data_IF_174733195582
#
_entry.id   IF_174733195582
#
_cell.length_a   1.000
_cell.length_b   1.000
_cell.length_c   1.000
_cell.angle_alpha   90.00
_cell.angle_beta   90.00
_cell.angle_gamma   90.00
#
_symmetry.space_group_name_H-M   'P 1'
#
loop_
_entity.id
_entity.type
_entity.pdbx_description
1 polymer ?
#
# COMPACT_ATOMS: atom_id res chain seq x y z
N UNK A 1 -22.79 7.53 21.21
CA UNK A 1 -21.96 8.87 21.59
C UNK A 1 -22.08 9.59 20.54
N UNK A 2 -22.46 11.16 20.56
CA UNK A 2 -22.25 12.07 19.90
C UNK A 2 -21.75 11.93 18.79
N UNK A 3 -22.46 12.32 17.41
CA UNK A 3 -20.79 12.05 16.14
C UNK A 3 -19.78 13.12 16.76
N UNK A 4 -18.78 13.08 16.34
CA UNK A 4 -17.35 14.19 16.41
C UNK A 4 -17.18 14.23 15.16
N UNK A 5 -16.59 15.82 15.38
CA UNK A 5 -15.69 16.05 13.48
C UNK A 5 -14.17 16.11 14.16
N UNK A 6 -13.43 15.42 13.24
CA UNK A 6 -12.01 15.21 13.94
C UNK A 6 -10.94 15.43 12.54
N UNK A 7 -10.29 16.50 12.70
CA UNK A 7 -8.77 17.06 11.70
C UNK A 7 -7.91 15.74 11.58
N UNK A 8 -7.37 15.64 10.89
CA UNK A 8 -5.90 14.44 10.29
C UNK A 8 -4.90 15.37 11.02
N UNK A 9 -4.29 14.52 11.75
CA UNK A 9 -2.79 14.76 12.35
C UNK A 9 -2.32 16.36 11.72
N UNK A 10 -1.71 15.88 10.19
CA UNK A 10 -1.09 16.86 9.50
C UNK A 10 -2.31 18.04 8.33
N UNK A 11 -3.06 16.77 8.11
CA UNK A 11 -3.88 17.47 6.97
C UNK A 11 -4.94 18.32 7.13
N UNK A 12 -5.28 19.08 6.16
CA UNK A 12 -6.60 19.77 6.29
C UNK A 12 -7.68 19.18 6.04
N UNK A 13 -7.50 18.05 5.85
CA UNK A 13 -9.07 16.84 5.98
C UNK A 13 -9.42 16.72 7.31
N UNK A 14 -11.06 16.71 7.11
CA UNK A 14 -11.95 16.55 8.36
C UNK A 14 -12.48 15.03 7.91
N UNK A 15 -13.08 14.34 8.73
CA UNK A 15 -13.72 13.50 8.69
C UNK A 15 -15.19 13.38 10.24
N UNK A 16 -16.32 13.09 9.63
CA UNK A 16 -17.02 13.08 10.68
C UNK A 16 -17.07 11.83 11.30
N UNK A 17 -16.98 11.23 12.53
CA UNK A 17 -17.61 10.05 13.05
C UNK A 17 -18.71 9.91 13.37
N UNK A 18 -19.25 8.92 12.77
CA UNK A 18 -21.05 8.85 13.12
C UNK A 18 -21.28 7.73 12.86
N UNK A 19 -20.93 7.17 14.15
CA UNK A 19 -21.07 5.40 14.78
C UNK A 19 -22.64 5.12 14.71
N UNK A 20 -23.51 5.80 14.47
CA UNK A 20 -25.01 5.24 14.68
C UNK A 20 -25.55 5.33 13.35
N UNK A 21 -24.70 5.68 12.58
CA UNK A 21 -25.12 5.15 10.81
C UNK A 21 -25.01 3.94 10.39
N UNK A 22 -24.16 3.29 11.00
CA UNK A 22 -23.85 1.69 10.96
C UNK A 22 -25.32 1.09 11.01
N UNK A 23 -26.16 1.41 11.53
CA UNK A 23 -27.55 0.69 11.62
C UNK A 23 -28.77 1.53 10.53
N UNK A 24 -28.21 2.08 9.76
CA UNK A 24 -29.02 2.74 8.27
C UNK A 24 -29.59 1.21 7.64
N UNK A 25 -30.66 0.58 7.35
CA UNK A 25 -31.17 -0.30 6.82
C UNK A 25 -31.17 0.32 5.03
N UNK A 26 -30.56 -0.91 4.16
CA UNK A 26 -30.05 -0.68 2.65
C UNK A 26 -31.04 -1.81 2.05
N UNK A 27 -31.37 -1.11 1.06
CA UNK A 27 -32.08 -1.62 0.27
C UNK A 27 -31.50 -2.82 -0.56
N UNK A 28 -29.74 -2.36 -0.89
CA UNK A 28 -28.88 -2.68 -1.62
C UNK A 28 -28.27 -4.59 -1.11
N UNK A 29 -28.36 -5.61 -1.20
CA UNK A 29 -27.50 -6.41 -0.91
C UNK A 29 -26.37 -6.30 -1.37
N UNK A 30 -25.00 -6.72 -0.81
CA UNK A 30 -23.36 -6.54 -1.23
C UNK A 30 -23.49 -8.47 -1.80
N UNK A 31 -23.57 -8.03 -3.00
CA UNK A 31 -23.17 -9.48 -3.27
C UNK A 31 -22.32 -9.77 -3.44
N UNK A 32 -22.54 -11.48 -2.99
CA UNK A 32 -20.61 -11.83 -2.83
C UNK A 32 -20.22 -11.94 -4.52
N UNK A 33 -18.81 -11.50 -4.69
CA UNK A 33 -18.02 -11.61 -6.41
C UNK A 33 -18.02 -13.34 -6.40
N UNK A 34 -18.01 -13.71 -7.32
CA UNK A 34 -18.14 -15.44 -7.53
C UNK A 34 -16.32 -15.50 -7.81
N UNK A 35 -15.86 -16.45 -7.25
CA UNK A 35 -14.53 -16.85 -7.80
C UNK A 35 -13.89 -16.88 -9.14
N UNK A 36 -13.15 -16.12 -9.47
CA UNK A 36 -12.66 -16.13 -10.74
C UNK A 36 -12.23 -17.32 -11.14
N UNK A 37 -12.28 -17.66 -12.61
CA UNK A 37 -11.42 -18.47 -13.49
C UNK A 37 -10.31 -18.80 -13.32
N UNK A 38 -9.66 -19.59 -12.94
CA UNK A 38 -7.65 -19.46 -12.39
C UNK A 38 -7.65 -20.10 -13.80
N UNK A 39 -7.97 -20.58 -15.04
CA UNK A 39 -7.60 -21.63 -15.93
C UNK A 39 -6.92 -20.60 -16.74
N UNK A 40 -7.63 -19.12 -16.96
CA UNK A 40 -6.60 -18.26 -17.78
C UNK A 40 -5.82 -16.90 -17.39
N UNK A 41 -5.38 -17.37 -15.86
CA UNK A 41 -4.95 -16.04 -14.91
C UNK A 41 -3.43 -15.70 -15.92
N UNK A 42 -3.08 -14.78 -16.68
CA UNK A 42 -1.89 -14.55 -17.02
C UNK A 42 -0.58 -14.70 -16.09
N UNK A 43 -1.12 -14.32 -14.90
CA UNK A 43 0.17 -13.81 -13.76
C UNK A 43 0.47 -16.03 -13.08
N UNK A 44 -0.60 -16.56 -13.41
CA UNK A 44 -0.09 -17.92 -13.17
C UNK A 44 0.75 -18.33 -13.73
N UNK A 45 1.97 -19.39 -12.91
CA UNK A 45 3.11 -19.92 -13.75
C UNK A 45 2.63 -20.92 -15.02
N UNK A 46 3.49 -20.97 -15.75
CA UNK A 46 2.96 -21.35 -17.63
C UNK A 46 2.64 -20.40 -18.18
N UNK A 47 2.02 -19.39 -17.86
CA UNK A 47 1.41 -18.45 -18.64
C UNK A 47 2.74 -16.93 -18.93
N UNK A 48 3.47 -17.43 -18.53
CA UNK A 48 4.76 -16.01 -19.08
C UNK A 48 4.62 -15.57 -20.16
N UNK A 49 4.04 -15.65 -21.16
CA UNK A 49 3.90 -15.19 -22.63
C UNK A 49 2.61 -14.48 -22.70
N UNK A 50 1.79 -14.30 -21.60
CA UNK A 50 0.51 -13.80 -21.57
C UNK A 50 0.65 -12.23 -20.79
N UNK A 51 1.84 -11.95 -20.24
CA UNK A 51 2.43 -10.92 -19.80
C UNK A 51 3.42 -10.10 -20.70
N UNK A 52 3.64 -8.92 -20.85
CA UNK A 52 4.75 -8.00 -21.23
C UNK A 52 6.32 -8.58 -20.38
N UNK A 53 7.46 -8.43 -20.95
CA UNK A 53 8.76 -8.65 -20.50
C UNK A 53 8.63 -8.88 -19.47
N UNK A 54 9.14 -9.48 -18.07
CA UNK A 54 9.32 -9.17 -16.62
C UNK A 54 10.57 -8.56 -17.18
N UNK A 55 10.46 -7.45 -16.66
CA UNK A 55 11.84 -6.14 -16.37
C UNK A 55 12.88 -6.99 -15.07
N UNK A 56 12.09 -7.54 -13.97
CA UNK A 56 13.07 -8.38 -12.69
C UNK A 56 12.05 -9.58 -12.63
N UNK A 57 12.74 -10.22 -11.99
CA UNK A 57 12.32 -11.55 -11.65
C UNK A 57 13.19 -12.43 -10.46
N UNK A 58 13.24 -13.14 -9.96
CA UNK A 58 13.71 -13.76 -9.09
C UNK A 58 13.25 -15.59 -9.14
N UNK A 59 15.00 -16.08 -9.25
CA UNK A 59 14.83 -17.72 -9.39
C UNK A 59 15.47 -18.41 -8.01
N UNK A 60 15.21 -19.17 -7.73
CA UNK A 60 15.91 -20.02 -7.15
C UNK A 60 17.66 -20.43 -7.43
N UNK A 61 18.36 -20.58 -6.87
CA UNK A 61 19.47 -20.71 -7.22
C UNK A 61 20.91 -20.79 -6.05
N UNK A 62 20.98 -22.74 -6.17
CA UNK A 62 21.73 -23.12 -4.97
C UNK A 62 21.51 -22.71 -3.28
N UNK A 63 20.53 -22.02 -2.95
CA UNK A 63 20.11 -21.63 -1.86
C UNK A 63 20.30 -19.98 -1.27
N UNK A 64 20.67 -19.59 -2.98
CA UNK A 64 20.48 -18.18 -3.09
C UNK A 64 19.20 -17.34 -3.98
N UNK A 65 18.97 -16.15 -4.43
CA UNK A 65 18.13 -16.05 -4.97
C UNK A 65 19.01 -15.12 -6.32
N UNK A 66 18.89 -15.35 -7.42
CA UNK A 66 19.27 -15.19 -8.94
C UNK A 66 18.18 -13.90 -9.11
N UNK A 67 19.02 -12.80 -9.39
CA UNK A 67 17.49 -11.88 -10.24
C UNK A 67 17.95 -11.57 -11.30
N UNK A 68 17.08 -11.42 -12.29
CA UNK A 68 17.38 -11.79 -14.13
C UNK A 68 15.90 -10.75 -14.13
N UNK A 69 16.19 -10.73 -15.41
CA UNK A 69 15.02 -10.56 -16.15
C UNK A 69 14.54 -11.48 -17.24
N UNK A 70 13.61 -11.12 -18.02
CA UNK A 70 12.85 -11.84 -19.48
C UNK A 70 13.86 -11.10 -20.54
N UNK A 71 14.04 -12.16 -21.55
CA UNK A 71 14.99 -11.63 -23.10
C UNK A 71 14.25 -12.15 -24.21
N UNK A 72 14.13 -11.72 -24.75
CA UNK A 72 13.75 -11.57 -26.51
C UNK A 72 13.52 -13.74 -26.09
N UNK A 73 12.42 -13.65 -26.62
CA UNK A 73 12.32 -15.43 -26.80
C UNK A 73 12.06 -16.23 -25.56
N UNK A 74 13.06 -16.18 -24.39
CA UNK A 74 13.06 -16.43 -23.37
C UNK A 74 12.31 -16.25 -21.86
N UNK A 75 11.57 -16.98 -21.26
CA UNK A 75 11.07 -16.88 -20.12
C UNK A 75 11.27 -17.40 -18.89
N UNK A 76 12.01 -17.66 -17.93
CA UNK A 76 12.68 -18.34 -17.31
C UNK A 76 11.33 -18.77 -16.07
N UNK A 77 11.10 -19.90 -15.94
CA UNK A 77 10.18 -20.89 -15.50
C UNK A 77 10.77 -20.76 -13.45
N UNK A 78 9.86 -20.97 -12.86
CA UNK A 78 10.32 -21.56 -11.28
C UNK A 78 10.70 -20.06 -10.73
N UNK A 79 10.22 -19.10 -11.16
CA UNK A 79 9.93 -17.73 -10.55
C UNK A 79 9.29 -17.82 -9.00
N UNK A 80 10.05 -17.09 -8.18
CA UNK A 80 9.07 -16.47 -6.70
C UNK A 80 8.55 -15.65 -6.66
N UNK A 81 9.07 -14.32 -7.84
CA UNK A 81 8.28 -13.29 -7.81
C UNK A 81 8.88 -12.42 -9.03
N UNK A 82 8.03 -11.26 -10.37
CA UNK A 82 8.03 -11.10 -10.75
C UNK A 82 7.50 -9.59 -11.09
N UNK A 83 8.73 -8.71 -12.04
CA UNK A 83 7.82 -7.32 -12.27
C UNK A 83 7.83 -7.22 -13.50
N UNK A 84 6.73 -6.89 -14.13
CA UNK A 84 6.42 -6.88 -15.61
C UNK A 84 5.80 -5.51 -15.43
N UNK A 85 6.17 -4.49 -17.14
CA UNK A 85 5.10 -3.76 -17.01
C UNK A 85 3.77 -4.16 -17.37
N UNK A 86 2.77 -3.24 -17.01
CA UNK A 86 1.29 -3.09 -17.12
C UNK A 86 1.14 -3.17 -18.91
N UNK A 87 0.64 -4.36 -19.02
CA UNK A 87 0.25 -4.52 -20.54
C UNK A 87 -1.22 -3.02 -20.80
N UNK A 88 -1.28 -2.31 -20.39
CA UNK A 88 -2.33 -1.19 -20.39
C UNK A 88 -1.99 -0.02 -19.22
N UNK A 89 -0.83 0.57 -20.01
CA UNK A 89 0.01 1.38 -18.93
C UNK A 89 -1.11 2.99 -19.24
N UNK A 90 -0.75 3.32 -17.66
CA UNK A 90 -1.69 4.74 -17.31
C UNK A 90 -0.23 5.66 -17.62
N UNK A 91 1.12 5.61 -17.89
CA UNK A 91 1.89 6.21 -18.40
C UNK A 91 3.27 5.57 -18.64
N UNK A 92 3.78 5.93 -19.91
CA UNK A 92 5.09 5.36 -20.53
C UNK A 92 6.22 6.18 -20.47
N UNK A 93 7.17 4.86 -21.08
CA UNK A 93 9.00 5.69 -20.52
C UNK A 93 9.24 6.73 -21.22
N UNK A 94 9.65 7.68 -21.05
CA UNK A 94 10.34 8.81 -21.61
C UNK A 94 11.08 8.35 -23.25
N UNK A 95 10.02 8.81 -24.48
CA UNK A 95 10.53 9.03 -25.67
C UNK A 95 10.97 9.82 -25.53
N UNK A 96 11.46 9.80 -27.58
CA UNK A 96 12.12 10.95 -27.81
C UNK A 96 11.03 11.96 -28.34
N UNK A 97 10.25 12.32 -28.71
CA UNK A 97 9.52 13.09 -28.94
C UNK A 97 8.51 13.59 -27.85
N UNK A 98 8.64 14.67 -27.06
CA UNK A 98 7.82 15.62 -26.25
C UNK A 98 6.74 16.70 -26.38
N UNK A 99 5.91 16.71 -26.25
CA UNK A 99 4.55 17.80 -26.48
C UNK A 99 4.46 18.37 -24.82
N UNK A 100 4.39 19.39 -24.74
CA UNK A 100 3.81 20.24 -23.94
C UNK A 100 3.00 21.49 -24.59
N UNK A 101 2.00 21.28 -23.77
CA UNK A 101 1.34 22.69 -24.10
C UNK A 101 0.68 23.42 -22.44
N UNK A 102 1.48 24.48 -22.81
CA UNK A 102 1.38 25.13 -21.30
C UNK A 102 0.69 26.48 -21.74
N UNK A 103 -0.74 27.06 -21.53
CA UNK A 103 -1.44 28.25 -21.21
C UNK A 103 -1.46 29.01 -19.94
N UNK A 104 -2.13 30.09 -19.71
CA UNK A 104 -2.52 30.80 -18.82
C UNK A 104 -3.17 30.03 -17.78
N UNK A 105 -4.04 29.22 -18.00
CA UNK A 105 -4.83 28.45 -17.54
C UNK A 105 -5.10 27.07 -17.31
N UNK A 106 -4.32 26.40 -17.75
CA UNK A 106 -4.51 24.87 -18.61
C UNK A 106 -2.85 24.32 -18.85
N UNK A 107 -2.56 23.24 -18.67
CA UNK A 107 -1.12 22.73 -18.39
C UNK A 107 -1.51 21.51 -19.05
N UNK A 108 -0.73 20.75 -19.95
CA UNK A 108 -0.53 19.32 -20.34
C UNK A 108 0.59 18.74 -20.63
N UNK A 109 0.98 17.98 -20.39
CA UNK A 109 2.30 17.13 -20.59
C UNK A 109 1.69 15.94 -20.99
N UNK A 110 2.88 14.78 -21.43
CA UNK A 110 2.55 13.52 -22.16
C UNK A 110 2.63 12.65 -21.01
N UNK A 111 2.04 11.81 -20.89
CA UNK A 111 1.99 10.58 -20.09
C UNK A 111 3.07 9.85 -19.69
N UNK A 112 3.70 10.56 -19.46
CA UNK A 112 5.44 9.78 -19.08
C UNK A 112 5.78 9.30 -17.80
N UNK A 113 6.31 8.52 -17.55
CA UNK A 113 6.58 7.27 -16.56
C UNK A 113 7.00 5.96 -16.80
N UNK A 114 6.33 5.59 -15.47
CA UNK A 114 6.83 3.74 -15.58
C UNK A 114 5.14 3.29 -14.80
N UNK A 115 4.17 2.29 -15.93
CA UNK A 115 3.26 1.61 -15.12
C UNK A 115 3.54 0.53 -14.73
N UNK A 116 3.72 -0.50 -13.61
CA UNK A 116 4.37 -2.07 -13.34
C UNK A 116 3.49 -3.18 -12.60
N UNK A 117 3.67 -4.23 -12.90
CA UNK A 117 2.57 -5.09 -12.48
C UNK A 117 3.72 -6.15 -11.14
N UNK A 118 3.04 -5.87 -10.13
CA UNK A 118 4.33 -6.80 -9.42
C UNK A 118 3.54 -7.87 -8.80
N UNK A 119 3.75 -9.22 -9.69
CA UNK A 119 3.33 -10.31 -9.32
C UNK A 119 4.18 -10.97 -8.09
N UNK A 120 3.47 -10.69 -7.35
CA UNK A 120 3.47 -11.29 -5.76
C UNK A 120 4.29 -12.79 -5.49
N UNK A 121 3.05 -13.67 -6.18
CA UNK A 121 3.41 -14.93 -5.73
C UNK A 121 3.33 -16.21 -6.77
N UNK A 122 3.69 -17.31 -7.36
CA UNK A 122 3.39 -18.07 -8.52
C UNK A 122 2.53 -19.07 -7.78
N UNK A 123 2.04 -19.04 -6.34
CA UNK A 123 0.11 -19.44 -6.08
C UNK A 123 -0.60 -17.94 -6.27
N UNK A 124 -1.36 -18.90 -6.80
CA UNK A 124 -2.54 -17.64 -7.39
C UNK A 124 -3.02 -16.76 -5.83
N UNK A 125 -3.55 -17.50 -5.11
CA UNK A 125 -4.42 -17.01 -4.17
C UNK A 125 -3.32 -16.64 -2.73
N UNK A 126 -2.04 -16.61 -2.78
CA UNK A 126 -0.78 -16.67 -2.04
C UNK A 126 -1.23 -14.87 -1.29
N UNK A 127 -1.88 -14.45 -1.54
CA UNK A 127 -2.40 -12.77 -0.80
C UNK A 127 -1.74 -12.19 0.78
N UNK A 128 -1.20 -11.34 1.20
CA UNK A 128 -0.78 -10.56 2.57
C UNK A 128 -1.90 -11.34 3.30
N UNK A 129 -2.93 -11.92 3.41
CA UNK A 129 -3.72 -12.32 4.66
C UNK A 129 -3.26 -13.95 4.93
N UNK A 130 -2.77 -14.69 3.58
CA UNK A 130 -1.93 -16.12 3.92
C UNK A 130 -1.08 -16.62 3.81
N UNK A 131 -0.24 -15.69 2.64
CA UNK A 131 0.94 -15.85 2.33
C UNK A 131 2.42 -15.93 3.57
N UNK A 132 3.30 -16.98 3.14
CA UNK A 132 4.65 -17.11 4.15
C UNK A 132 4.78 -15.78 4.01
N UNK A 133 5.48 -15.43 5.37
CA UNK A 133 6.47 -14.47 5.77
C UNK A 133 7.37 -14.22 4.53
N UNK A 134 8.02 -14.80 4.53
CA UNK A 134 9.29 -15.23 3.16
C UNK A 134 8.88 -14.88 1.62
N UNK A 135 7.50 -15.03 1.35
CA UNK A 135 6.67 -14.67 0.15
C UNK A 135 7.01 -12.85 -0.22
N UNK A 136 6.30 -12.61 1.43
CA UNK A 136 6.16 -10.96 1.53
C UNK A 136 7.34 -10.29 1.48
N UNK A 137 8.33 -10.99 2.31
CA UNK A 137 9.75 -10.71 1.66
C UNK A 137 10.42 -10.18 0.92
N UNK A 138 10.03 -11.45 -0.28
CA UNK A 138 10.32 -11.45 -1.72
C UNK A 138 9.74 -10.45 -2.48
N UNK A 139 8.63 -10.06 -2.09
CA UNK A 139 7.58 -9.08 -2.68
C UNK A 139 8.25 -7.80 -2.88
N UNK A 140 8.67 -7.38 -1.28
CA UNK A 140 8.96 -6.07 -0.34
C UNK A 140 10.57 -5.99 -1.19
N UNK A 141 11.46 -7.02 -1.13
CA UNK A 141 12.43 -6.93 -1.58
C UNK A 141 12.88 -6.48 -3.27
N UNK A 142 11.79 -6.72 -4.16
CA UNK A 142 11.74 -6.67 -5.53
C UNK A 142 11.03 -4.91 -5.50
N UNK A 143 10.21 -4.67 -4.67
CA UNK A 143 9.33 -3.32 -4.68
C UNK A 143 10.59 -2.25 -4.51
N UNK A 144 11.46 -2.47 -3.37
CA UNK A 144 13.09 -1.80 -3.17
C UNK A 144 13.64 -2.08 -4.47
N UNK A 145 13.93 -2.87 -5.06
CA UNK A 145 14.88 -3.03 -6.59
C UNK A 145 14.32 -2.18 -7.60
N UNK A 146 13.24 -2.47 -7.65
CA UNK A 146 12.18 -1.40 -8.63
C UNK A 146 12.46 -0.03 -8.47
N UNK A 147 12.36 0.56 -6.88
CA UNK A 147 12.16 1.57 -6.47
C UNK A 147 13.98 2.29 -6.65
N UNK A 148 15.09 1.58 -6.50
CA UNK A 148 16.40 1.68 -6.87
C UNK A 148 16.83 2.21 -8.62
N UNK A 149 15.98 1.14 -8.98
CA UNK A 149 16.14 1.77 -10.77
C UNK A 149 15.59 2.91 -11.12
N UNK A 150 13.99 2.41 -10.68
CA UNK A 150 13.20 3.89 -11.32
C UNK A 150 14.00 5.33 -10.96
N UNK A 151 13.73 5.27 -9.55
CA UNK A 151 14.30 6.30 -8.90
C UNK A 151 15.67 7.11 -9.55
N UNK A 152 16.77 6.19 -10.47
CA UNK A 152 18.19 7.14 -11.30
C UNK A 152 17.19 7.51 -12.01
N UNK A 153 15.93 7.00 -12.58
CA UNK A 153 15.67 8.84 -13.84
C UNK A 153 15.51 9.38 -13.42
N UNK A 154 16.34 10.70 -13.86
CA UNK A 154 16.02 12.37 -13.38
C UNK A 154 14.69 12.79 -13.50
N UNK A 155 13.90 12.50 -14.65
CA UNK A 155 12.64 12.94 -14.60
C UNK A 155 11.61 12.56 -13.69
N UNK A 156 11.81 11.61 -12.91
CA UNK A 156 11.15 10.23 -12.04
C UNK A 156 11.15 11.45 -10.34
N UNK A 157 9.62 12.26 -10.16
CA UNK A 157 9.93 12.86 -9.02
C UNK A 157 8.92 12.41 -8.24
N UNK A 158 8.00 11.08 -7.83
CA UNK A 158 7.52 10.43 -7.01
C UNK A 158 6.96 8.79 -7.96
N UNK A 159 7.44 7.66 -7.27
CA UNK A 159 6.96 6.74 -7.24
C UNK A 159 6.22 5.73 -6.13
N UNK A 160 4.54 5.68 -6.24
CA UNK A 160 4.02 4.87 -5.94
C UNK A 160 3.95 3.22 -5.84
N UNK A 161 3.59 2.92 -4.60
CA UNK A 161 3.38 1.56 -4.60
C UNK A 161 2.66 1.72 -3.86
N UNK A 162 1.32 0.69 -4.67
CA UNK A 162 0.28 0.39 -4.25
C UNK A 162 -0.48 -1.46 -4.10
N UNK A 163 -1.48 -1.55 -3.64
CA UNK A 163 -2.33 -2.53 -4.18
C UNK A 163 -3.43 -2.27 -3.95
N UNK A 164 -4.58 -3.44 -4.32
CA UNK A 164 -5.77 -3.69 -4.84
C UNK A 164 -6.17 -4.84 -4.45
N UNK A 165 -6.99 -5.39 -3.52
CA UNK A 165 -7.75 -6.66 -2.84
C UNK A 165 -9.13 -6.43 -2.91
N UNK A 166 -9.71 -7.64 -3.87
CA UNK A 166 -11.07 -7.25 -3.95
C UNK A 166 -11.44 -6.24 -5.31
N UNK A 167 -12.63 -7.14 -5.82
CA UNK A 167 -13.11 -6.25 -7.07
C UNK A 167 -13.66 -4.74 -6.75
N UNK A 168 -14.39 -4.77 -5.40
CA UNK A 168 -15.00 -3.56 -4.83
C UNK A 168 -13.52 -2.38 -4.69
N UNK A 169 -12.47 -2.83 -4.67
CA UNK A 169 -10.98 -2.28 -4.02
C UNK A 169 -10.35 -1.32 -5.69
N UNK A 170 -11.17 -2.10 -6.76
CA UNK A 170 -10.90 -1.61 -8.37
C UNK A 170 -10.02 -3.14 -8.75
N UNK A 171 -9.58 -4.03 -8.11
CA UNK A 171 -8.77 -5.35 -8.43
C UNK A 171 -9.26 -6.14 -9.57
N UNK A 172 -8.81 -5.59 -11.16
CA UNK A 172 -8.97 -6.63 -12.18
C UNK A 172 -8.40 -7.60 -12.17
N UNK A 173 -7.95 -8.64 -11.54
CA UNK A 173 -7.34 -9.88 -11.89
C UNK A 173 -7.14 -10.00 -10.14
N UNK A 174 -7.74 -11.46 -9.77
CA UNK A 174 -7.42 -12.24 -8.30
C UNK A 174 -6.86 -12.04 -8.09
N UNK A 175 -4.95 -12.74 -8.60
CA UNK A 175 -4.22 -13.30 -8.71
C UNK A 175 -3.27 -12.33 -7.76
N UNK A 176 -2.70 -12.55 -6.59
CA UNK A 176 -1.82 -11.51 -5.71
C UNK A 176 -0.72 -10.76 -6.41
N UNK A 177 -1.09 -9.28 -6.75
CA UNK A 177 -0.49 -8.21 -7.14
C UNK A 177 -0.49 -7.47 -6.95
N UNK A 178 0.56 -6.31 -6.51
CA UNK A 178 0.67 -4.87 -6.39
C UNK A 178 1.50 -4.52 -7.71
N UNK A 179 1.20 -2.71 -7.54
CA UNK A 179 1.49 -2.37 -8.89
C UNK A 179 2.15 -1.05 -8.84
N UNK A 180 3.12 -0.43 -9.61
CA UNK A 180 4.04 0.68 -9.19
C UNK A 180 3.78 1.54 -10.33
N UNK A 181 3.30 2.88 -10.12
CA UNK A 181 3.25 3.53 -10.95
C UNK A 181 4.32 4.76 -10.46
N UNK A 182 5.26 5.08 -11.41
CA UNK A 182 5.98 6.26 -11.13
C UNK A 182 6.05 7.59 -12.04
N UNK A 183 5.80 8.54 -11.75
CA UNK A 183 5.36 10.03 -12.38
C UNK A 183 6.99 11.13 -12.44
N UNK A 184 6.34 11.88 -13.48
CA UNK A 184 7.16 13.21 -13.18
C UNK A 184 6.49 14.21 -12.37
N UNK A 185 6.07 14.25 -11.33
CA UNK A 185 4.93 15.06 -10.70
C UNK A 185 4.53 14.37 -9.43
N UNK A 186 5.04 15.00 -8.42
CA UNK A 186 4.57 14.62 -6.95
C UNK A 186 3.29 14.85 -7.21
N UNK A 187 2.46 14.15 -6.63
CA UNK A 187 1.11 13.69 -6.54
C UNK A 187 0.43 14.78 -5.35
N UNK A 188 -0.63 15.29 -5.28
CA UNK A 188 -0.83 16.40 -4.81
C UNK A 188 -1.28 16.01 -3.03
N UNK A 189 -1.36 14.57 -2.55
CA UNK A 189 -1.33 13.88 -1.40
C UNK A 189 -0.03 13.87 -0.64
N UNK A 190 0.61 13.45 -1.29
CA UNK A 190 2.12 13.57 -0.64
C UNK A 190 2.47 14.73 -1.26
N UNK A 191 2.40 15.72 -2.12
CA UNK A 191 2.68 16.93 -1.67
C UNK A 191 2.24 17.95 -0.34
N UNK A 192 0.88 17.80 -0.34
CA UNK A 192 0.45 17.96 1.24
C UNK A 192 1.06 17.96 2.49
N UNK A 193 1.15 16.65 1.91
CA UNK A 193 1.92 15.76 3.77
C UNK A 193 3.51 16.46 3.85
N UNK A 194 4.37 16.08 2.97
CA UNK A 194 5.28 16.39 2.68
C UNK A 194 5.37 18.45 3.27
N UNK A 195 4.73 18.81 3.03
CA UNK A 195 4.93 20.91 3.48
C UNK A 195 4.62 20.66 4.42
N UNK A 196 2.93 19.88 4.83
CA UNK A 196 2.81 19.79 6.51
C UNK A 196 3.78 19.19 7.24
N UNK A 197 4.40 18.22 6.82
CA UNK A 197 5.64 17.78 7.47
C UNK A 197 6.83 19.27 7.57
N UNK A 198 6.87 19.48 6.92
CA UNK A 198 8.06 20.74 6.83
C UNK A 198 7.95 21.74 7.52
N UNK A 199 6.58 22.01 7.80
CA UNK A 199 6.08 23.48 8.58
C UNK A 199 6.15 22.61 9.56
N UNK A 200 5.78 21.52 10.53
CA UNK A 200 5.85 21.34 11.87
C UNK A 200 6.72 21.14 12.26
N UNK A 201 8.20 20.78 11.71
CA UNK A 201 9.60 20.52 11.48
C UNK A 201 10.22 21.92 11.61
N UNK A 202 9.67 23.11 11.37
CA UNK A 202 10.66 24.06 11.14
C UNK A 202 9.84 24.88 12.40
N UNK A 203 8.60 24.28 12.99
CA UNK A 203 8.42 24.96 13.82
C UNK A 203 8.21 24.33 15.78
N UNK A 204 8.31 23.03 15.62
CA UNK A 204 8.82 22.15 16.60
C UNK A 204 9.71 21.71 17.04
N UNK A 205 10.96 21.43 15.94
CA UNK A 205 12.11 20.53 16.17
C UNK A 205 12.15 19.30 16.42
N UNK A 206 11.46 18.50 14.93
CA UNK A 206 11.35 17.38 14.90
C UNK A 206 10.56 16.49 13.61
N UNK A 207 10.57 15.51 13.21
CA UNK A 207 9.00 15.01 12.82
C UNK A 207 8.42 14.52 13.11
N UNK A 208 7.07 15.26 12.89
CA UNK A 208 5.71 14.96 12.83
C UNK A 208 5.28 13.26 13.43
N UNK A 209 5.77 12.53 12.23
CA UNK A 209 5.08 10.93 12.42
C UNK A 209 5.87 10.58 13.62
N UNK A 210 7.08 10.62 13.46
CA UNK A 210 7.92 10.15 14.90
C UNK A 210 7.39 10.38 16.39
N UNK A 211 6.82 11.59 16.33
CA UNK A 211 5.84 12.12 17.60
C UNK A 211 4.57 11.64 17.79
N UNK A 212 3.82 11.25 16.76
CA UNK A 212 3.00 10.35 16.63
C UNK A 212 2.95 8.85 16.84
N UNK A 213 3.72 8.37 16.80
CA UNK A 213 4.67 7.40 16.80
C UNK A 213 4.38 7.02 18.66
N UNK A 214 5.04 8.04 19.24
CA UNK A 214 4.92 7.66 20.49
C UNK A 214 3.89 7.99 21.69
N UNK A 215 2.93 8.48 20.73
CA UNK A 215 1.58 8.97 21.45
C UNK A 215 0.66 7.99 21.34
N UNK A 216 0.81 7.80 20.05
CA UNK A 216 -0.43 6.40 19.36
C UNK A 216 0.09 4.89 19.83
N UNK A 217 1.07 4.45 20.01
CA UNK A 217 1.58 3.47 20.80
C UNK A 217 1.21 3.20 22.25
N UNK A 218 1.20 4.32 22.93
CA UNK A 218 0.57 4.53 24.35
C UNK A 218 -0.53 4.59 24.67
N UNK A 219 -1.93 4.63 23.51
CA UNK A 219 -2.94 5.55 23.23
C UNK A 219 -4.00 4.12 22.84
N UNK A 220 -4.95 4.33 22.96
CA UNK A 220 -6.21 3.29 22.83
C UNK A 220 -6.63 2.97 21.38
N UNK A 221 -6.08 3.50 20.35
CA UNK A 221 -5.84 3.43 18.84
C UNK A 221 -4.23 2.39 18.54
N UNK A 222 -3.46 1.87 19.36
CA UNK A 222 -2.44 1.19 19.24
C UNK A 222 -2.89 -0.63 18.65
N UNK A 223 -2.81 -0.70 17.71
CA UNK A 223 -3.08 -2.07 16.94
C UNK A 223 -2.35 -2.94 17.72
N UNK A 224 -0.78 -2.88 16.81
CA UNK A 224 0.05 -4.10 17.30
C UNK A 224 1.38 -3.20 16.91
N UNK A 225 2.31 -4.08 17.67
CA UNK A 225 3.63 -3.72 17.60
C UNK A 225 4.58 -4.87 17.32
N UNK A 226 5.39 -4.61 16.10
CA UNK A 226 6.75 -5.58 16.05
C UNK A 226 7.79 -4.95 16.44
N UNK A 227 9.11 -5.63 16.80
CA UNK A 227 10.55 -5.09 16.62
C UNK A 227 10.63 -3.84 15.67
N UNK A 228 10.85 -3.36 14.57
CA UNK A 228 10.95 -2.57 13.68
C UNK A 228 10.19 -1.50 13.54
N UNK A 229 8.13 -2.45 13.77
CA UNK A 229 7.48 -1.63 12.88
C UNK A 229 6.35 -1.47 13.88
N UNK A 230 5.10 -0.41 13.97
CA UNK A 230 4.51 0.02 14.73
C UNK A 230 2.95 0.13 14.09
N UNK A 231 1.77 -0.20 14.48
CA UNK A 231 0.45 -0.33 13.67
C UNK A 231 -0.48 0.25 14.78
N UNK A 232 -1.03 1.39 13.99
CA UNK A 232 -2.33 2.04 14.97
C UNK A 232 -3.57 2.51 14.08
N UNK A 233 -4.68 2.75 14.49
CA UNK A 233 -5.83 3.45 13.85
C UNK A 233 -5.62 4.89 13.80
N UNK A 234 -5.57 5.57 12.53
CA UNK A 234 -5.40 7.18 12.52
C UNK A 234 -6.53 7.74 13.36
N UNK A 235 -6.00 8.95 13.95
CA UNK A 235 -7.11 9.66 15.03
C UNK A 235 -8.43 10.21 14.08
N UNK A 236 -7.94 10.15 12.74
CA UNK A 236 -9.19 10.76 11.80
C UNK A 236 -9.45 9.55 10.67
N UNK A 237 -9.24 8.47 11.04
CA UNK A 237 -9.55 7.48 9.57
C UNK A 237 -10.59 7.83 8.95
N UNK A 238 -10.49 7.94 7.89
CA UNK A 238 -11.34 8.13 6.46
C UNK A 238 -12.31 6.48 6.12
N UNK A 239 -11.79 5.31 6.32
CA UNK A 239 -11.89 4.25 6.20
C UNK A 239 -12.85 3.72 7.47
N UNK A 240 -13.24 3.11 7.69
CA UNK A 240 -13.59 1.91 8.78
C UNK A 240 -12.43 1.23 8.58
N UNK A 241 -11.84 0.46 9.27
CA UNK A 241 -11.33 -0.38 10.24
C UNK A 241 -9.71 0.35 9.27
N UNK A 242 -9.19 1.67 8.59
CA UNK A 242 -8.01 1.76 8.74
C UNK A 242 -7.08 1.96 8.85
N UNK A 243 -6.18 1.47 8.92
CA UNK A 243 -4.65 1.47 10.18
C UNK A 243 -3.74 1.88 9.28
N UNK A 244 -2.22 2.30 10.00
CA UNK A 244 -1.15 2.70 9.36
C UNK A 244 -0.08 1.86 9.55
N UNK A 245 0.88 1.53 9.51
CA UNK A 245 2.24 0.96 9.01
C UNK A 245 3.42 1.69 9.42
N UNK A 246 3.90 1.67 10.24
CA UNK A 246 4.85 3.20 10.70
C UNK A 246 6.41 2.28 10.97
N UNK A 247 7.68 2.64 10.48
CA UNK A 247 8.86 1.82 10.88
C UNK A 247 9.40 2.90 12.19
N UNK A 248 9.42 2.36 13.60
CA UNK A 248 9.87 2.83 14.30
C UNK A 248 11.34 3.79 14.58
N UNK A 249 12.69 3.37 13.58
CA UNK A 249 13.44 4.13 13.11
C UNK A 249 13.18 4.97 12.24
N UNK A 250 12.66 6.59 12.19
CA UNK A 250 13.01 7.41 11.27
C UNK A 250 13.51 7.01 9.78
N UNK A 251 13.39 6.67 9.20
CA UNK A 251 13.34 6.93 7.39
C UNK A 251 12.19 7.32 6.53
N UNK A 252 12.84 7.93 5.11
CA UNK A 252 12.30 9.15 4.50
C UNK A 252 11.48 7.52 3.19
N UNK A 253 11.86 6.50 2.71
CA UNK A 253 11.94 5.61 1.92
C UNK A 253 12.20 4.15 2.68
N UNK A 254 11.80 3.52 1.56
CA UNK A 254 12.48 1.66 1.74
C UNK A 254 13.58 1.16 1.73
N UNK A 255 14.17 2.25 1.03
CA UNK A 255 15.57 2.03 0.47
C UNK A 255 16.52 1.73 1.43
N UNK A 256 16.47 1.89 2.24
CA UNK A 256 16.94 2.12 3.39
C UNK A 256 17.00 0.73 4.55
N UNK A 257 16.02 0.25 4.06
CA UNK A 257 15.28 -0.93 4.84
C UNK A 257 16.32 -2.13 5.53
N UNK A 258 16.95 -2.27 6.81
CA UNK A 258 17.90 -3.53 6.75
C UNK A 258 17.05 -4.60 6.92
N UNK A 259 17.96 -5.68 6.77
CA UNK A 259 17.38 -7.27 6.52
C UNK A 259 16.10 -7.60 7.27
N UNK A 260 16.50 -7.17 8.89
CA UNK A 260 15.71 -7.18 10.11
C UNK A 260 14.23 -6.33 10.01
N UNK A 261 14.75 -5.37 9.62
CA UNK A 261 13.80 -4.48 9.23
C UNK A 261 12.49 -5.06 7.68
N UNK A 262 12.95 -5.73 6.78
CA UNK A 262 12.02 -6.04 5.87
C UNK A 262 11.50 -7.49 6.57
N UNK A 263 12.16 -8.18 6.83
CA UNK A 263 11.60 -9.66 7.85
C UNK A 263 10.55 -9.03 9.05
N UNK A 264 10.93 -8.38 9.68
CA UNK A 264 10.03 -7.05 10.50
C UNK A 264 8.69 -7.05 9.88
N UNK A 265 8.55 -6.15 8.63
CA UNK A 265 7.79 -5.49 8.05
C UNK A 265 6.70 -6.45 7.19
N UNK A 266 7.34 -7.59 6.71
CA UNK A 266 6.84 -9.30 6.22
C UNK A 266 6.15 -9.66 7.01
N UNK A 267 6.45 -9.83 8.64
CA UNK A 267 5.55 -10.32 9.39
C UNK A 267 3.99 -9.45 10.37
N UNK A 268 4.86 -7.82 10.32
CA UNK A 268 3.95 -7.05 10.51
C UNK A 268 2.48 -7.26 9.54
N UNK A 269 3.22 -6.96 8.04
CA UNK A 269 2.10 -7.38 6.48
C UNK A 269 1.13 -8.24 6.64
N UNK A 270 2.14 -9.65 7.15
CA UNK A 270 1.07 -11.08 7.15
C UNK A 270 0.48 -10.77 8.57
N UNK A 271 0.60 -10.57 10.01
CA UNK A 271 -0.60 -10.67 11.03
C UNK A 271 -1.52 -10.07 10.81
N UNK A 272 -1.25 -8.15 10.25
CA UNK A 272 -2.33 -7.40 10.25
C UNK A 272 -3.13 -7.69 9.34
N UNK A 273 -3.17 -8.08 7.99
CA UNK A 273 -3.57 -8.42 7.26
C UNK A 273 -4.33 -9.72 6.77
N UNK A 274 -3.91 -10.60 8.04
CA UNK A 274 -4.56 -11.99 8.42
C UNK A 274 -5.63 -11.65 9.69
N UNK A 275 -5.54 -10.57 10.68
CA UNK A 275 -5.76 -10.34 11.78
C UNK A 275 -7.73 -9.39 11.02
N UNK A 276 -7.28 -8.52 9.63
CA UNK A 276 -8.28 -7.74 9.17
C UNK A 276 -8.97 -9.20 8.36
N UNK A 277 -8.47 -9.64 7.96
CA UNK A 277 -9.40 -11.05 7.11
C UNK A 277 -10.19 -11.72 7.88
N UNK A 278 -9.61 -12.10 8.93
CA UNK A 278 -10.28 -12.97 10.07
C UNK A 278 -11.54 -12.15 10.61
N UNK A 279 -11.15 -10.85 10.86
CA UNK A 279 -12.33 -9.45 11.80
C UNK A 279 -13.54 -9.69 10.51
N UNK A 280 -13.55 -9.35 9.12
CA UNK A 280 -13.88 -9.00 8.17
C UNK A 280 -14.34 -9.93 6.96
N UNK A 281 -13.69 -11.44 7.47
CA UNK A 281 -13.79 -12.43 6.40
C UNK A 281 -13.59 -11.91 4.85
N UNK A 282 -12.48 -11.46 4.81
CA UNK A 282 -11.20 -11.32 4.09
C UNK A 282 -11.59 -9.68 2.81
N UNK A 283 -12.42 -9.02 3.77
CA UNK A 283 -12.64 -7.64 3.14
C UNK A 283 -11.89 -7.22 1.50
N UNK A 284 -12.33 -6.81 0.78
CA UNK A 284 -11.33 -5.91 0.12
C UNK A 284 -10.66 -4.69 0.58
N UNK A 285 -9.43 -4.59 0.12
CA UNK A 285 -9.27 -3.38 0.61
C UNK A 285 -7.70 -2.99 -0.64
N UNK A 286 -7.50 -1.45 -0.15
CA UNK A 286 -6.37 -1.02 -0.84
C UNK A 286 -5.05 -0.47 0.17
N UNK A 287 -4.07 -0.57 -0.33
CA UNK A 287 -3.01 0.18 0.69
C UNK A 287 -1.93 0.39 -0.13
N UNK A 288 -1.46 1.41 -0.09
CA UNK A 288 -0.18 2.30 -0.02
C UNK A 288 0.58 2.95 0.31
N UNK A 289 1.98 2.76 -0.32
CA UNK A 289 3.29 3.21 0.16
C UNK A 289 3.39 4.90 0.37
N UNK A 290 3.82 5.62 1.62
CA UNK A 290 3.71 6.95 1.47
C UNK A 290 5.36 6.99 1.58
N UNK A 291 5.67 7.34 0.77
CA UNK A 291 7.43 7.82 0.68
C UNK A 291 7.78 9.03 0.45
N UNK A 292 8.50 9.55 0.86
CA UNK A 292 9.71 10.62 0.58
C UNK A 292 9.69 10.99 -1.04
N UNK A 293 9.37 12.05 -1.68
CA UNK A 293 9.56 12.15 -3.35
C UNK A 293 11.03 12.39 -3.31
N UNK A 294 11.01 11.48 -4.69
CA UNK A 294 12.36 10.89 -5.28
C UNK A 294 13.12 12.37 -5.08
N UNK A 295 14.75 11.84 -5.07
CA UNK A 295 16.04 13.15 -4.27
C UNK A 295 15.24 13.77 -3.18
N UNK A 296 14.80 13.69 -2.34
CA UNK A 296 14.48 14.27 -0.89
C UNK A 296 15.13 13.73 0.18
N UNK A 297 16.17 14.17 0.66
CA UNK A 297 17.05 13.44 1.87
C UNK A 297 16.57 13.93 3.11
N UNK A 298 15.26 15.09 3.49
CA UNK A 298 15.23 15.41 4.49
C UNK A 298 14.32 14.85 5.40
N UNK A 299 15.24 14.87 6.74
CA UNK A 299 14.35 14.61 8.13
C UNK A 299 13.17 14.83 8.54
N UNK A 300 12.20 15.76 7.72
CA UNK A 300 10.95 16.01 7.93
C UNK A 300 9.37 14.80 7.73
N UNK A 301 9.99 14.08 6.86
CA UNK A 301 9.12 12.90 5.69
C UNK A 301 9.47 11.93 6.80
N UNK A 302 8.69 10.68 7.10
CA UNK A 302 8.72 9.33 7.39
C UNK A 302 7.65 8.67 7.05
N UNK A 303 8.34 7.62 5.85
CA UNK A 303 7.63 6.95 5.11
C UNK A 303 6.62 5.82 6.15
N UNK A 304 5.12 5.53 5.33
CA UNK A 304 4.45 4.85 5.91
C UNK A 304 3.52 3.96 5.13
N UNK A 305 3.02 2.86 5.40
CA UNK A 305 2.13 2.15 4.74
C UNK A 305 0.79 2.23 5.51
N UNK A 306 -0.03 3.04 4.30
CA UNK A 306 -2.08 2.83 4.86
C UNK A 306 -2.20 2.06 4.06
N UNK A 307 -3.35 1.69 5.32
CA UNK A 307 -4.61 0.26 4.56
C UNK A 307 -5.86 0.68 4.94
N UNK A 308 -6.91 0.50 3.17
CA UNK A 308 -7.90 1.20 3.11
C UNK A 308 -8.96 0.02 3.12
N UNK A 309 -9.45 -0.44 4.05
CA UNK A 309 -10.95 -1.20 4.21
C UNK A 309 -12.14 -0.56 3.36
N UNK A 310 -12.67 -1.38 2.08
CA UNK A 310 -13.40 -0.91 1.58
C UNK A 310 -14.61 -1.54 1.96
N UNK A 311 -15.13 -1.24 2.89
CA UNK A 311 -16.58 -1.53 3.62
C UNK A 311 -17.80 -0.43 3.16
N UNK A 312 -17.38 0.81 2.29
CA UNK A 312 -18.35 1.30 1.95
C UNK A 312 -17.83 2.23 0.68
N UNK A 313 -19.15 2.96 0.03
CA UNK A 313 -18.89 3.94 -1.48
C UNK A 313 -18.63 5.09 -0.95
N UNK A 314 -18.12 5.71 -1.28
CA UNK A 314 -18.10 7.21 -1.29
C UNK A 314 -18.85 7.88 -2.21
N UNK A 315 -20.01 8.82 -1.67
CA UNK A 315 -20.91 9.37 -2.04
C UNK A 315 -20.69 10.47 -2.68
N UNK A 316 -21.85 11.24 -2.82
CA UNK A 316 -21.98 13.00 -2.98
C UNK A 316 -21.63 13.43 -2.25
N UNK A 317 -21.44 13.41 -0.71
CA UNK A 317 -20.92 14.44 0.42
C UNK A 317 -19.34 14.29 0.22
N UNK A 318 -19.24 12.82 -0.19
CA UNK A 318 -17.62 13.42 0.39
C UNK A 318 -16.68 13.42 -1.20
N UNK A 319 -17.01 13.29 -2.30
CA UNK A 319 -16.95 13.35 -3.72
C UNK A 319 -16.94 14.97 -3.59
N UNK A 320 -17.73 15.68 -3.09
CA UNK A 320 -18.07 17.28 -3.43
C UNK A 320 -17.21 17.75 -2.58
N UNK A 321 -16.77 17.69 -1.58
CA UNK A 321 -16.63 18.52 -0.25
C UNK A 321 -15.03 18.12 0.19
N UNK A 322 -14.37 16.70 0.05
CA UNK A 322 -13.44 16.41 0.56
C UNK A 322 -13.50 15.89 1.94
N UNK A 323 -14.79 16.31 2.58
CA UNK A 323 -14.61 15.81 3.73
C UNK A 323 -15.17 14.23 3.74
N UNK A 324 -14.86 13.49 5.02
CA UNK A 324 -15.14 11.96 5.26
C UNK A 324 -16.28 11.83 6.14
N UNK A 325 -16.95 10.90 6.43
CA UNK A 325 -17.62 10.20 6.58
C UNK A 325 -17.79 8.96 7.37
N UNK A 326 -16.83 8.70 8.56
CA UNK A 326 -16.41 6.68 8.86
C UNK A 326 -17.53 6.78 10.14
N UNK A 327 -18.37 5.39 9.95
CA UNK A 327 -18.96 4.84 10.97
C UNK A 327 -18.55 4.09 11.97
N UNK A 328 -17.39 3.78 11.75
CA UNK A 328 -16.47 3.01 13.09
C UNK A 328 -15.53 3.78 13.45
N UNK A 329 -16.09 4.47 15.00
CA UNK A 329 -14.59 5.16 15.67
C UNK A 329 -13.43 4.28 15.38
N UNK A 330 -12.39 5.32 15.33
CA UNK A 330 -10.98 4.42 15.25
C UNK A 330 -10.52 3.72 16.44
N UNK A 331 -10.99 4.23 17.80
CA UNK A 331 -10.68 3.30 19.17
C UNK A 331 -11.20 1.96 19.05
N UNK A 332 -12.63 2.06 18.46
CA UNK A 332 -13.27 0.64 18.20
C UNK A 332 -12.44 -0.41 17.69
N UNK A 333 -12.56 1.00 15.96
CA UNK A 333 -11.86 -0.42 15.36
C UNK A 333 -10.79 -0.51 15.83
N UNK A 334 -9.76 -0.29 16.48
CA UNK A 334 -8.00 -0.29 17.07
C UNK A 334 -8.40 -1.92 18.20
N UNK A 335 -9.35 -1.44 18.68
CA UNK A 335 -9.77 -2.81 19.83
C UNK A 335 -10.08 -3.97 18.88
N UNK A 336 -10.72 -3.96 18.24
CA UNK A 336 -11.10 -5.02 17.61
C UNK A 336 -9.84 -5.93 16.81
N UNK A 337 -9.32 -4.95 15.53
CA UNK A 337 -7.88 -5.21 15.01
C UNK A 337 -7.25 -6.02 16.00
N UNK A 338 -6.73 -5.24 16.98
CA UNK A 338 -5.88 -5.96 18.09
C UNK A 338 -6.42 -7.61 18.29
N UNK A 339 -7.26 -7.32 18.89
CA UNK A 339 -7.88 -8.87 19.27
C UNK A 339 -7.64 -10.00 17.97
N UNK A 340 -8.09 -9.17 16.67
CA UNK A 340 -7.73 -10.42 15.48
C UNK A 340 -6.39 -10.52 15.28
N UNK A 341 -5.95 -9.76 15.55
CA UNK A 341 -4.25 -9.46 15.15
C UNK A 341 -3.44 -10.60 15.99
N UNK A 342 -3.97 -10.75 17.39
CA UNK A 342 -3.14 -10.81 18.34
C UNK A 342 -3.40 -12.70 17.95
N UNK A 343 -4.55 -13.12 17.88
CA UNK A 343 -5.03 -14.49 17.38
C UNK A 343 -4.63 -14.78 15.78
N UNK A 344 -4.17 -13.95 14.77
CA UNK A 344 -3.15 -14.47 14.17
C UNK A 344 -1.36 -14.86 14.17
N UNK A 345 -1.11 -14.05 14.98
CA UNK A 345 -0.02 -13.82 15.26
C UNK A 345 0.42 -15.21 15.84
N UNK A 346 -0.78 -15.60 17.36
CA UNK A 346 -0.95 -16.49 18.02
C UNK A 346 -0.52 -18.12 16.89
N UNK A 347 -1.54 -17.78 16.18
CA UNK A 347 -1.55 -19.08 14.90
C UNK A 347 -0.46 -19.53 13.88
N UNK A 348 0.04 -17.99 13.53
CA UNK A 348 1.43 -18.30 13.24
C UNK A 348 2.73 -18.51 13.74
N UNK A 349 2.40 -18.50 14.75
CA UNK A 349 3.57 -19.07 16.14
C UNK A 349 3.45 -20.66 16.30
N UNK A 350 2.08 -20.98 16.05
CA UNK A 350 1.69 -22.62 16.34
C UNK A 350 2.08 -23.42 15.52
N UNK A 351 2.49 -23.06 14.03
CA UNK A 351 2.49 -23.57 13.16
C UNK A 351 3.68 -24.09 12.73
N UNK A 352 4.90 -22.49 13.09
CA UNK A 352 5.85 -22.62 13.35
C UNK A 352 6.88 -23.95 14.12
N UNK A 353 5.74 -24.63 14.85
CA UNK A 353 6.49 -25.49 15.76
C UNK A 353 5.48 -26.42 15.63
#
# INVERSE_FOLDING_TARGET
>A
MPNEIRRDYLLNRWVIIAAERSRRPSDFAIERVEKADTKACPFCPGNENMTPPAVLLYLPSDGEIQKTKDSDGHRPKGWLVRCVPNLYPALHPLGKAQTSIKADYYKMMVGTGYHEVIIESPIHDEHPHIARIQQIRLTLDLCIDRLKEISSHDYIQYISIFRNHGREAGASLSHAHSQLIATPIVPAQISEEVEASKNYYEQQSGCIYCKLLREEMLGPRKIYEEDAFAVFAPWASVYPFEFWIIPKRHQVSLINMTETEKTSLARTIRICFGGLARLLNDPPYSYGFHIAPNGMESNHFHWHLEVYPKLGILAGFEKSTGMYINVVPPETAATHLKESVEKEKLAIQSNLR
#
